data_IF_249872495542
#
_entry.id   IF_249872495542
#
_cell.length_a   1.000
_cell.length_b   1.000
_cell.length_c   1.000
_cell.angle_alpha   90.00
_cell.angle_beta   90.00
_cell.angle_gamma   90.00
#
_symmetry.space_group_name_H-M   'P 1'
#
loop_
_entity.id
_entity.type
_entity.pdbx_description
1 polymer ?
#
# COMPACT_ATOMS: atom_id res chain seq x y z
N UNK A 1 2.90 4.95 -5.09
CA UNK A 1 4.41 4.45 -4.43
C UNK A 1 5.25 3.46 -5.35
N UNK A 2 5.12 3.59 -6.66
CA UNK A 2 5.78 2.78 -7.77
C UNK A 2 7.47 1.92 -7.63
N UNK A 3 7.84 2.39 -6.46
CA UNK A 3 9.56 2.76 -6.55
C UNK A 3 9.51 2.51 -4.93
N UNK A 4 8.49 1.99 -4.42
CA UNK A 4 9.10 1.48 -3.11
C UNK A 4 8.79 0.08 -3.05
N UNK A 5 9.53 -0.44 -1.71
CA UNK A 5 10.33 -2.20 -1.20
C UNK A 5 8.68 -2.40 -0.67
N UNK A 6 8.60 -3.98 -1.47
CA UNK A 6 7.16 -4.39 -0.92
C UNK A 6 7.69 -5.45 0.17
N UNK A 7 7.86 -5.62 1.08
CA UNK A 7 7.94 -6.90 1.96
C UNK A 7 7.05 -7.02 3.13
N UNK A 8 6.41 -8.32 3.65
CA UNK A 8 5.59 -9.07 4.75
C UNK A 8 4.45 -7.80 4.52
N UNK A 9 3.91 -7.80 3.62
CA UNK A 9 2.39 -7.24 3.55
C UNK A 9 2.66 -5.54 3.78
N UNK A 10 3.43 -5.05 3.77
CA UNK A 10 4.09 -3.37 3.87
C UNK A 10 4.73 -2.80 2.37
N UNK A 11 4.23 -1.79 2.33
CA UNK A 11 5.54 -1.13 0.91
C UNK A 11 5.71 0.28 2.01
N UNK A 12 7.21 0.47 1.74
CA UNK A 12 8.34 1.69 1.72
C UNK A 12 7.76 2.58 1.10
N UNK A 13 7.83 3.80 1.44
CA UNK A 13 7.93 5.09 0.75
C UNK A 13 9.51 5.11 0.25
N UNK A 14 9.73 5.09 -0.61
CA UNK A 14 10.96 5.50 -1.55
C UNK A 14 11.84 6.86 -0.71
N UNK A 15 11.25 7.78 -0.79
CA UNK A 15 11.93 8.98 -0.38
C UNK A 15 11.96 9.26 1.49
N UNK A 16 11.40 8.62 2.22
CA UNK A 16 11.77 8.63 3.61
C UNK A 16 11.84 7.54 4.31
N UNK A 17 11.20 6.29 3.86
CA UNK A 17 10.94 5.64 4.27
C UNK A 17 9.76 4.20 5.44
N UNK A 18 9.06 5.62 5.45
CA UNK A 18 7.42 5.14 6.11
C UNK A 18 7.32 3.74 5.19
N UNK A 19 6.53 3.22 5.96
CA UNK A 19 6.00 1.66 5.96
C UNK A 19 4.12 1.74 5.96
N UNK A 20 3.88 1.58 4.61
CA UNK A 20 2.13 1.21 4.60
C UNK A 20 1.84 0.15 4.79
N UNK A 21 0.92 -0.35 5.46
CA UNK A 21 0.00 -1.55 5.22
C UNK A 21 -0.77 -1.62 4.04
N UNK A 22 -0.60 -3.00 3.22
CA UNK A 22 -0.96 -3.00 1.83
C UNK A 22 -2.68 -3.77 1.91
N UNK A 23 -2.98 -3.64 3.37
CA UNK A 23 -4.01 -4.05 3.32
C UNK A 23 -4.95 -3.11 3.81
N UNK A 24 -4.68 -1.70 4.82
CA UNK A 24 -5.57 -1.11 5.55
C UNK A 24 -5.41 0.03 4.85
N UNK A 25 -3.46 0.63 4.20
CA UNK A 25 -3.10 1.93 4.01
C UNK A 25 -2.53 2.63 5.37
N UNK A 26 -2.69 2.30 6.32
CA UNK A 26 -2.59 2.82 7.65
C UNK A 26 -0.69 2.86 7.61
N UNK A 27 -0.34 4.09 8.24
CA UNK A 27 1.04 3.97 8.09
C UNK A 27 1.71 3.24 9.45
N UNK A 28 2.78 2.38 10.03
CA UNK A 28 3.20 1.88 10.58
C UNK A 28 4.27 3.17 11.12
N UNK A 29 4.24 3.40 12.45
CA UNK A 29 4.96 4.07 13.20
C UNK A 29 5.06 5.52 13.74
N UNK A 30 3.73 5.88 13.37
CA UNK A 30 3.38 7.05 13.22
C UNK A 30 3.64 8.43 13.53
N UNK A 31 5.48 8.20 13.04
CA UNK A 31 6.45 9.59 13.21
C UNK A 31 6.38 10.80 12.01
N UNK A 32 5.89 10.36 10.58
CA UNK A 32 6.02 10.84 9.55
C UNK A 32 5.10 11.42 8.93
N UNK A 33 4.01 10.49 9.52
CA UNK A 33 2.36 10.82 9.01
C UNK A 33 1.61 9.95 9.57
N UNK A 34 0.44 10.34 9.92
CA UNK A 34 -1.28 9.76 9.89
C UNK A 34 -2.07 9.41 9.15
N UNK A 35 -1.75 9.92 7.77
CA UNK A 35 -2.61 9.88 7.09
C UNK A 35 -2.47 8.64 6.14
N UNK A 36 -3.40 7.66 5.98
CA UNK A 36 -3.79 6.19 5.27
C UNK A 36 -3.69 7.04 3.91
N UNK A 37 -2.87 5.68 3.28
CA UNK A 37 -2.73 5.59 1.79
C UNK A 37 -4.31 5.21 1.22
N UNK A 38 -4.96 5.71 0.20
CA UNK A 38 -6.18 4.49 -0.27
C UNK A 38 -5.76 3.54 -1.07
N UNK A 39 -6.44 2.43 -0.16
CA UNK A 39 -6.36 0.71 -0.72
C UNK A 39 -7.58 1.00 -1.67
N UNK A 40 -7.53 -0.32 -2.43
CA UNK A 40 -8.56 -0.35 -3.48
C UNK A 40 -8.62 -1.88 -3.64
N UNK A 41 -9.89 -2.58 -3.81
CA UNK A 41 -10.30 -4.12 -3.98
C UNK A 41 -9.66 -4.56 -4.99
N UNK A 42 -9.24 -5.72 -4.54
CA UNK A 42 -8.07 -5.95 -6.11
C UNK A 42 -9.21 -8.07 -5.86
N UNK A 43 -9.87 -7.64 -7.04
CA UNK A 43 -9.81 -9.13 -7.59
C UNK A 43 -9.42 -9.67 -8.66
N UNK A 44 -8.88 -11.17 -8.44
CA UNK A 44 -8.26 -11.93 -9.47
C UNK A 44 -9.25 -12.36 -10.11
N UNK A 45 -8.18 -12.31 -11.42
CA UNK A 45 -9.43 -13.28 -12.67
C UNK A 45 -8.15 -14.64 -13.26
N UNK A 46 -8.45 -15.16 -14.07
CA UNK A 46 -7.74 -16.25 -14.74
C UNK A 46 -6.31 -15.77 -15.22
N UNK A 47 -6.39 -14.41 -15.66
CA UNK A 47 -5.44 -14.16 -16.37
C UNK A 47 -5.30 -12.44 -16.23
N UNK A 48 -5.63 -11.82 -15.51
CA UNK A 48 -5.83 -10.31 -15.14
C UNK A 48 -6.31 -10.04 -13.59
N UNK A 49 -5.40 -9.10 -13.44
CA UNK A 49 -5.86 -8.82 -11.90
C UNK A 49 -6.86 -7.31 -12.30
N UNK A 50 -8.07 -7.41 -11.92
CA UNK A 50 -8.76 -6.12 -11.68
C UNK A 50 -8.85 -5.59 -10.66
N UNK A 51 -9.31 -4.02 -10.71
CA UNK A 51 -8.77 -3.24 -9.53
C UNK A 51 -10.41 -2.52 -9.06
N UNK A 52 -11.60 -2.50 -8.16
CA UNK A 52 -12.30 -1.92 -7.94
C UNK A 52 -11.80 -0.28 -7.40
N UNK A 53 -12.67 0.00 -8.76
CA UNK A 53 -12.60 1.91 -8.26
C UNK A 53 -14.43 2.56 -8.14
N UNK A 54 -14.21 2.92 -7.22
CA UNK A 54 -15.90 3.85 -6.83
C UNK A 54 -15.46 5.22 -7.82
#
# INVERSE_FOLDING_TARGET
>A
MEKGRIKNGYISCPLHGVRFSLETGEPMGGQLTRVAVRTYEVVEGETSICIQVE
#
